data_IF_168299000500
#
_entry.id   IF_168299000500
#
_cell.length_a   1.000
_cell.length_b   1.000
_cell.length_c   1.000
_cell.angle_alpha   90.00
_cell.angle_beta   90.00
_cell.angle_gamma   90.00
#
_symmetry.space_group_name_H-M   'P 1'
#
loop_
_entity.id
_entity.type
_entity.pdbx_description
1 polymer ?
#
# COMPACT_ATOMS: atom_id res chain seq x y z
N UNK A 1 -30.09 -2.10 -15.96
CA UNK A 1 -28.89 -0.97 -15.73
C UNK A 1 -28.21 -1.73 -14.56
N UNK A 2 -27.55 -2.92 -14.79
CA UNK A 2 -26.36 -3.35 -13.74
C UNK A 2 -25.18 -3.33 -14.63
N UNK A 3 -24.52 -3.24 -15.69
CA UNK A 3 -23.61 -2.79 -16.21
C UNK A 3 -22.72 -1.79 -16.19
N UNK A 4 -23.64 -0.68 -15.77
CA UNK A 4 -22.75 0.45 -15.91
C UNK A 4 -22.26 0.62 -14.44
N UNK A 5 -22.56 -0.25 -13.39
CA UNK A 5 -22.24 -0.12 -11.98
C UNK A 5 -21.28 -1.08 -11.80
N UNK A 6 -20.32 -1.67 -13.13
CA UNK A 6 -19.35 -2.91 -12.93
C UNK A 6 -18.37 -1.70 -13.45
N UNK A 7 -18.73 -1.15 -14.27
CA UNK A 7 -17.40 -0.02 -15.20
C UNK A 7 -16.60 0.82 -14.27
N UNK A 8 -17.99 1.30 -13.52
CA UNK A 8 -17.22 2.36 -12.44
C UNK A 8 -16.53 1.43 -11.49
N UNK A 9 -16.23 0.24 -11.05
CA UNK A 9 -15.90 -0.18 -10.48
C UNK A 9 -14.37 -0.48 -10.69
N UNK A 10 -13.87 -1.01 -11.96
CA UNK A 10 -13.19 -1.52 -12.80
C UNK A 10 -12.30 0.07 -12.71
N UNK A 11 -12.68 0.97 -13.13
CA UNK A 11 -11.86 2.49 -13.84
C UNK A 11 -11.08 2.74 -11.84
N UNK A 12 -12.10 2.23 -11.23
CA UNK A 12 -11.38 2.75 -9.26
C UNK A 12 -10.15 1.85 -8.92
N UNK A 13 -10.91 0.94 -9.28
CA UNK A 13 -9.54 -0.15 -9.26
C UNK A 13 -8.47 -0.11 -10.01
N UNK A 14 -8.61 0.25 -11.36
CA UNK A 14 -7.55 0.74 -11.44
C UNK A 14 -6.28 1.93 -11.43
N UNK A 15 -7.33 2.75 -10.94
CA UNK A 15 -6.27 4.12 -10.07
C UNK A 15 -6.02 3.60 -8.73
N UNK A 16 -6.78 2.72 -8.22
CA UNK A 16 -5.80 2.38 -7.12
C UNK A 16 -4.46 1.16 -7.10
N UNK A 17 -4.51 0.36 -8.02
CA UNK A 17 -3.36 -0.24 -8.96
C UNK A 17 -2.26 0.86 -9.01
N UNK A 18 -2.72 1.61 -9.55
CA UNK A 18 -1.41 3.06 -10.15
C UNK A 18 -1.42 3.43 -9.04
N UNK A 19 -1.55 3.94 -8.17
CA UNK A 19 -1.12 4.75 -6.72
C UNK A 19 -0.36 3.23 -6.12
N UNK A 20 -0.62 2.27 -5.97
CA UNK A 20 -0.26 1.24 -5.27
C UNK A 20 1.37 0.71 -5.96
N UNK A 21 1.23 1.03 -7.13
CA UNK A 21 2.42 0.91 -8.00
C UNK A 21 3.63 1.59 -7.98
N UNK A 22 3.26 3.14 -7.91
CA UNK A 22 3.54 4.11 -7.34
C UNK A 22 4.46 4.04 -6.14
N UNK A 23 3.77 3.61 -4.93
CA UNK A 23 3.78 3.25 -3.66
C UNK A 23 5.38 2.21 -3.54
N UNK A 24 5.26 1.34 -4.14
CA UNK A 24 5.97 -0.02 -4.56
C UNK A 24 7.07 0.30 -4.64
N UNK A 25 7.30 1.77 -6.01
CA UNK A 25 8.40 1.67 -6.86
C UNK A 25 8.91 2.49 -5.51
N UNK A 26 8.33 3.61 -4.73
CA UNK A 26 9.07 4.19 -3.85
C UNK A 26 9.45 3.55 -2.58
N UNK A 27 9.10 2.31 -2.24
CA UNK A 27 9.69 1.32 -1.26
C UNK A 27 10.88 0.80 -2.01
N UNK A 28 10.67 0.08 -2.99
CA UNK A 28 11.87 -0.35 -4.40
C UNK A 28 12.78 0.42 -3.93
N UNK A 29 13.05 1.62 -4.51
CA UNK A 29 14.19 2.25 -4.12
C UNK A 29 14.59 2.60 -3.03
N UNK A 30 13.95 2.61 -2.10
CA UNK A 30 14.26 2.70 -0.55
C UNK A 30 14.94 1.47 0.00
N UNK A 31 14.39 0.41 -0.05
CA UNK A 31 14.89 -1.10 0.10
C UNK A 31 16.18 -1.78 -0.47
N UNK A 32 16.24 -0.46 -2.05
CA UNK A 32 17.51 -0.93 -2.69
C UNK A 32 18.63 -0.47 -1.89
N UNK A 33 18.66 1.21 -1.52
CA UNK A 33 19.21 1.75 -1.11
C UNK A 33 19.82 1.19 0.65
N UNK A 34 18.67 0.92 1.25
CA UNK A 34 19.15 0.18 2.84
C UNK A 34 19.58 -1.52 2.57
N UNK A 35 19.46 -1.94 1.41
CA UNK A 35 19.90 -3.36 1.05
C UNK A 35 21.60 -3.13 0.48
N UNK A 36 22.14 -1.42 -0.22
CA UNK A 36 23.36 -1.40 -0.28
C UNK A 36 24.02 -0.86 1.10
N UNK A 37 23.07 -0.12 1.97
CA UNK A 37 23.99 0.15 3.35
C UNK A 37 24.30 -1.09 4.58
N UNK A 38 23.19 -2.23 4.02
CA UNK A 38 23.25 -3.44 4.86
C UNK A 38 22.86 -2.99 5.72
N UNK A 39 21.97 -1.81 6.13
CA UNK A 39 20.89 -1.88 7.01
C UNK A 39 19.33 -2.25 6.87
N UNK A 40 18.85 -3.23 8.18
CA UNK A 40 17.55 -3.55 8.04
C UNK A 40 16.81 -2.43 8.74
N UNK A 41 16.12 -2.01 8.43
CA UNK A 41 15.38 -1.13 8.78
C UNK A 41 13.58 -1.84 9.29
N UNK A 42 13.71 -1.64 10.05
CA UNK A 42 11.98 -2.35 10.88
C UNK A 42 10.61 -1.67 10.41
N UNK A 43 11.67 -0.21 10.49
CA UNK A 43 9.69 0.58 10.10
C UNK A 43 10.04 0.15 8.46
N UNK A 44 10.49 -0.05 7.58
CA UNK A 44 10.34 -0.54 6.56
C UNK A 44 9.79 -1.41 6.41
N UNK A 45 10.09 -2.35 6.60
CA UNK A 45 9.26 -4.04 7.15
C UNK A 45 7.48 -3.57 7.22
N UNK A 46 7.92 -2.70 8.93
CA UNK A 46 6.36 -2.52 8.98
C UNK A 46 5.51 -2.09 7.79
N UNK A 47 5.89 -1.15 7.23
CA UNK A 47 5.66 -0.29 6.17
C UNK A 47 5.19 -1.22 5.02
N UNK A 48 5.77 -1.72 4.30
CA UNK A 48 5.27 -3.23 3.67
C UNK A 48 4.29 -3.21 4.11
N UNK A 49 4.55 -4.27 5.09
CA UNK A 49 2.73 -5.55 6.05
C UNK A 49 2.09 -4.04 5.56
N UNK A 50 2.47 -3.20 6.01
CA UNK A 50 0.70 -1.91 6.25
C UNK A 50 0.61 -1.81 4.81
N UNK A 51 1.53 -1.72 3.75
CA UNK A 51 0.85 -1.59 1.96
C UNK A 51 -0.11 -2.99 1.78
N UNK A 52 0.50 -4.00 1.88
CA UNK A 52 -0.10 -5.13 1.54
C UNK A 52 -1.45 -5.48 2.67
N UNK A 53 -1.80 -5.02 4.08
CA UNK A 53 -2.96 -4.64 4.40
C UNK A 53 -3.82 -3.68 3.80
N UNK A 54 -3.49 -2.18 3.28
CA UNK A 54 -4.27 -1.51 2.34
C UNK A 54 -4.82 -1.92 1.53
N UNK A 55 -3.90 -2.99 0.44
CA UNK A 55 -4.38 -3.43 -0.53
C UNK A 55 -5.39 -4.61 -0.20
N UNK A 56 -5.50 -5.43 0.58
CA UNK A 56 -6.26 -6.30 1.14
C UNK A 56 -7.92 -5.69 1.62
N UNK A 57 -7.47 -4.43 2.32
CA UNK A 57 -8.51 -3.55 2.64
C UNK A 57 -9.32 -2.79 1.40
N UNK A 58 -8.96 -2.60 0.51
CA UNK A 58 -9.11 -1.46 -0.70
C UNK A 58 -10.20 -2.87 -1.58
N UNK A 59 -9.71 -4.20 -1.96
CA UNK A 59 -9.99 -4.69 -2.79
C UNK A 59 -11.23 -6.10 -1.62
N UNK A 60 -10.45 -6.30 -0.89
CA UNK A 60 -11.44 -6.78 0.07
C UNK A 60 -12.65 -6.49 1.06
N UNK A 61 -13.85 -5.58 0.40
CA UNK A 61 -14.81 -4.93 0.93
C UNK A 61 -15.62 -5.99 1.35
N UNK A 62 -15.21 -6.66 2.08
CA UNK A 62 -16.41 -7.90 2.72
C UNK A 62 -16.01 -8.69 3.98
N UNK A 63 -14.49 -8.58 3.92
CA UNK A 63 -13.46 -9.29 5.21
C UNK A 63 -13.71 -7.99 6.67
N UNK A 64 -14.38 -8.46 7.40
CA UNK A 64 -13.99 -7.73 9.03
C UNK A 64 -12.51 -7.88 9.14
N UNK A 65 -11.26 -7.27 8.80
CA UNK A 65 -10.01 -6.42 9.14
C UNK A 65 -10.42 -6.21 10.72
N UNK A 66 -9.66 -6.59 11.77
CA UNK A 66 -10.12 -5.64 12.82
C UNK A 66 -9.08 -4.60 13.12
N UNK A 67 -8.41 -4.09 11.83
CA UNK A 67 -7.75 -3.13 11.37
C UNK A 67 -7.60 -3.20 10.24
N UNK A 68 -8.53 -2.01 9.44
CA UNK A 68 -8.12 -1.08 7.98
C UNK A 68 -7.05 -0.26 8.04
N UNK A 69 -6.32 -0.91 7.71
CA UNK A 69 -5.03 -0.04 7.41
C UNK A 69 -5.50 0.99 5.75
N UNK A 70 -5.52 2.23 6.47
CA UNK A 70 -5.82 3.51 5.68
C UNK A 70 -4.33 4.31 4.99
N UNK A 71 -4.40 4.77 3.35
CA UNK A 71 -3.82 5.52 3.45
C UNK A 71 -2.85 6.39 3.96
N UNK A 72 -3.28 7.14 5.16
CA UNK A 72 -3.33 8.24 5.89
C UNK A 72 -2.24 7.16 6.73
N UNK A 73 -2.30 6.15 7.62
CA UNK A 73 -1.39 4.96 8.46
C UNK A 73 -0.26 4.61 7.80
N UNK A 74 -0.46 4.64 6.07
CA UNK A 74 0.68 4.21 5.75
C UNK A 74 1.54 5.35 5.17
N UNK A 75 1.10 6.41 5.56
CA UNK A 75 2.08 7.79 5.27
C UNK A 75 2.60 7.95 6.40
N UNK A 76 1.90 7.39 7.56
CA UNK A 76 2.24 8.01 8.71
C UNK A 76 3.99 6.98 9.27
N UNK A 77 3.50 5.85 8.75
CA UNK A 77 4.84 5.03 8.96
C UNK A 77 5.85 4.91 7.75
N UNK A 78 5.16 5.48 6.78
CA UNK A 78 6.53 6.21 5.24
C UNK A 78 7.27 7.35 6.21
N UNK A 79 6.79 8.22 7.01
CA UNK A 79 7.18 8.90 8.13
C UNK A 79 8.27 8.95 8.72
N UNK A 80 7.89 7.38 9.31
CA UNK A 80 9.03 7.25 10.37
C UNK A 80 9.88 6.44 9.78
N UNK A 81 10.24 6.01 8.38
CA UNK A 81 11.55 4.87 7.82
C UNK A 81 12.41 6.11 7.46
N UNK A 82 13.00 5.75 8.71
CA UNK A 82 14.56 6.82 8.56
C UNK A 82 15.59 6.77 7.48
N UNK A 83 15.36 7.89 6.98
CA UNK A 83 16.23 8.42 5.78
C UNK A 83 18.02 7.89 5.37
#
# INVERSE_FOLDING_TARGET
>A
MRWQRLQGKIDRDQQLIDELDLLWEQYQNRANKHRKEGVLDESLEQWRWALEEYRVSLFAQGVKTPYPVSYKRLQKLWQSVAV
#
